data_IF_179461425430
#
_entry.id   IF_179461425430
#
_cell.length_a   1.000
_cell.length_b   1.000
_cell.length_c   1.000
_cell.angle_alpha   90.00
_cell.angle_beta   90.00
_cell.angle_gamma   90.00
#
_symmetry.space_group_name_H-M   'P 1'
#
loop_
_entity.id
_entity.type
_entity.pdbx_description
1 polymer ?
#
# COMPACT_ATOMS: atom_id res chain seq x y z
N UNK A 1 -5.29 19.27 -13.78
CA UNK A 1 -5.21 18.19 -13.01
C UNK A 1 -6.80 18.51 -12.84
N UNK A 2 -7.26 17.01 -12.65
CA UNK A 2 -9.14 16.45 -13.09
C UNK A 2 -8.98 16.82 -11.78
N UNK A 3 -9.96 17.59 -10.62
CA UNK A 3 -10.56 17.29 -9.51
C UNK A 3 -11.56 15.94 -9.01
N UNK A 4 -11.22 15.48 -7.94
CA UNK A 4 -11.35 14.26 -7.48
C UNK A 4 -12.99 14.76 -6.88
N UNK A 5 -13.87 14.54 -7.00
CA UNK A 5 -14.93 15.12 -6.32
C UNK A 5 -15.40 14.30 -4.88
N UNK A 6 -15.42 14.98 -3.88
CA UNK A 6 -15.36 14.49 -2.35
C UNK A 6 -14.52 13.92 -1.53
N UNK A 7 -13.06 13.73 -2.50
CA UNK A 7 -11.87 13.44 -2.24
C UNK A 7 -11.36 13.17 -0.74
N UNK A 8 -11.33 12.19 -0.17
CA UNK A 8 -10.31 11.95 1.06
C UNK A 8 -9.38 10.72 0.93
N UNK A 9 -8.44 11.54 1.80
CA UNK A 9 -7.31 10.93 1.96
C UNK A 9 -7.48 9.48 2.93
N UNK A 10 -6.64 8.31 2.30
CA UNK A 10 -6.38 7.29 2.84
C UNK A 10 -6.24 7.44 4.28
N UNK A 11 -5.80 8.00 5.58
CA UNK A 11 -5.81 8.83 6.86
C UNK A 11 -6.80 9.14 7.39
N UNK A 12 -7.72 9.74 6.53
CA UNK A 12 -9.00 10.55 6.83
C UNK A 12 -10.03 9.66 6.43
N UNK A 13 -10.38 8.82 5.74
CA UNK A 13 -11.21 7.67 5.06
C UNK A 13 -11.84 7.15 6.15
N UNK A 14 -12.89 6.87 6.60
CA UNK A 14 -13.95 6.33 7.79
C UNK A 14 -14.84 5.43 6.97
N UNK A 15 -14.52 4.82 5.71
CA UNK A 15 -15.26 4.20 5.10
C UNK A 15 -14.84 2.33 5.62
N UNK A 16 -15.06 1.59 4.95
CA UNK A 16 -14.68 -0.03 5.52
C UNK A 16 -13.17 -0.14 5.19
N UNK A 17 -12.35 -0.48 6.31
CA UNK A 17 -11.03 -0.73 6.63
C UNK A 17 -10.73 -1.91 5.28
N UNK A 18 -11.06 -3.42 5.53
CA UNK A 18 -11.45 -3.98 4.61
C UNK A 18 -11.26 -3.57 3.05
N UNK A 19 -12.22 -3.32 3.03
CA UNK A 19 -12.23 -2.68 1.10
C UNK A 19 -10.94 -1.78 1.10
N UNK A 20 -10.84 -0.74 1.84
CA UNK A 20 -9.28 -0.01 1.55
C UNK A 20 -8.33 -0.61 1.27
N UNK A 21 -8.26 -1.98 2.36
CA UNK A 21 -6.95 -2.84 1.96
C UNK A 21 -6.65 -3.64 0.57
N UNK A 22 -8.06 -3.65 -0.01
CA UNK A 22 -8.09 -4.86 -1.09
C UNK A 22 -8.03 -3.74 -1.95
N UNK A 23 -8.04 -2.36 -2.13
CA UNK A 23 -8.35 -1.59 -3.24
C UNK A 23 -6.45 -1.51 -3.31
N UNK A 24 -6.08 -0.74 -2.02
CA UNK A 24 -4.50 -0.52 -2.15
C UNK A 24 -3.53 -1.35 -2.44
N UNK A 25 -4.01 -2.67 -2.20
CA UNK A 25 -3.42 -3.96 -2.87
C UNK A 25 -3.54 -4.43 -4.28
N UNK A 26 -4.33 -4.00 -5.09
CA UNK A 26 -4.80 -4.29 -6.69
C UNK A 26 -4.00 -2.81 -6.78
N UNK A 27 -4.18 -2.08 -6.47
CA UNK A 27 -3.36 -0.37 -7.08
C UNK A 27 -2.24 -0.75 -6.88
N UNK A 28 -1.76 -1.10 -6.03
CA UNK A 28 -0.11 -1.13 -6.34
C UNK A 28 0.48 -2.12 -6.90
N UNK A 29 -0.06 -3.70 -7.04
CA UNK A 29 0.43 -4.53 -7.67
C UNK A 29 0.00 -4.18 -9.35
N UNK A 30 -0.90 -3.46 -9.57
CA UNK A 30 -1.07 -2.82 -10.88
C UNK A 30 -0.39 -1.66 -11.67
N UNK A 31 0.61 -0.69 -10.29
CA UNK A 31 1.19 -0.20 -10.52
C UNK A 31 2.70 -0.34 -10.45
N UNK A 32 3.23 -1.57 -9.98
CA UNK A 32 4.64 -2.09 -10.34
C UNK A 32 4.24 -3.63 -11.24
N UNK A 33 2.93 -3.95 -12.19
CA UNK A 33 2.82 -4.78 -12.67
C UNK A 33 3.14 -4.07 -14.06
N UNK A 34 2.81 -2.47 -14.19
CA UNK A 34 2.89 -1.92 -15.01
C UNK A 34 4.14 -1.74 -15.10
N UNK A 35 5.35 -1.72 -14.88
CA UNK A 35 6.72 -1.14 -14.67
C UNK A 35 7.35 0.28 -13.85
N UNK A 36 6.09 0.73 -13.18
CA UNK A 36 6.09 1.93 -12.39
C UNK A 36 6.28 1.90 -11.15
N UNK A 37 6.96 2.52 -10.53
CA UNK A 37 7.36 2.36 -8.89
C UNK A 37 7.48 4.36 -7.89
N UNK A 38 7.04 3.92 -7.02
CA UNK A 38 6.08 5.87 -6.30
C UNK A 38 7.46 5.75 -5.27
N UNK A 39 8.39 6.54 -5.48
CA UNK A 39 9.43 6.67 -4.28
C UNK A 39 8.47 7.51 -2.74
N UNK A 40 7.50 8.21 -3.39
CA UNK A 40 6.93 8.89 -1.97
C UNK A 40 5.44 8.25 -1.27
N UNK A 41 5.33 7.08 -1.33
CA UNK A 41 4.48 5.99 -1.74
C UNK A 41 3.79 6.33 -0.28
N UNK A 42 2.92 7.46 0.52
CA UNK A 42 2.11 7.76 1.90
C UNK A 42 0.56 7.61 1.28
N UNK A 43 0.02 7.47 2.55
CA UNK A 43 -1.41 7.66 3.29
C UNK A 43 -1.85 9.09 2.14
N UNK A 44 -1.28 10.02 2.44
CA UNK A 44 -2.20 11.23 1.50
C UNK A 44 -1.82 11.70 0.29
N UNK A 45 -0.79 10.31 -0.11
CA UNK A 45 -1.34 10.33 -2.33
C UNK A 45 -1.91 9.07 -2.60
N UNK A 46 -2.65 8.88 -1.48
CA UNK A 46 -3.78 7.96 -1.71
C UNK A 46 -5.12 8.73 -1.60
N UNK A 47 -6.22 8.20 -2.06
CA UNK A 47 -7.17 9.48 -2.24
C UNK A 47 -8.54 8.21 -2.58
N UNK A 48 -9.93 8.54 -1.79
CA UNK A 48 -10.89 7.42 -2.06
C UNK A 48 -11.60 8.98 -2.62
N UNK A 49 -12.27 9.00 -3.97
CA UNK A 49 -13.74 9.47 -4.19
C UNK A 49 -14.73 8.93 -3.38
N UNK A 50 -15.80 10.07 -4.22
CA UNK A 50 -17.15 9.91 -3.01
C UNK A 50 -17.70 8.59 -3.05
N UNK A 51 -17.42 7.65 -4.36
CA UNK A 51 -18.15 6.40 -4.60
C UNK A 51 -16.99 5.42 -4.13
N UNK A 52 -16.24 5.69 -3.03
CA UNK A 52 -15.16 4.67 -2.55
C UNK A 52 -14.24 4.10 -3.45
N UNK A 53 -13.62 4.50 -4.63
CA UNK A 53 -12.76 4.01 -5.25
C UNK A 53 -11.60 4.86 -5.13
N UNK A 54 -10.40 4.23 -5.06
CA UNK A 54 -8.88 4.35 -4.42
C UNK A 54 -8.16 4.78 -5.69
N UNK A 55 -7.53 6.04 -5.62
CA UNK A 55 -6.50 6.36 -6.29
C UNK A 55 -5.29 7.13 -5.65
N UNK A 56 -4.29 6.95 -6.66
CA UNK A 56 -3.43 7.47 -6.84
C UNK A 56 -3.03 9.15 -7.04
N UNK A 57 -2.73 9.83 -6.21
CA UNK A 57 -2.58 11.26 -6.52
C UNK A 57 -0.69 11.42 -6.72
N UNK A 58 -0.74 12.63 -6.70
CA UNK A 58 0.62 13.10 -7.07
C UNK A 58 2.12 12.30 -7.47
N UNK A 59 2.26 12.36 -8.91
CA UNK A 59 3.01 11.63 -9.44
C UNK A 59 4.41 11.86 -10.03
N UNK A 60 4.72 13.18 -9.09
CA UNK A 60 6.13 13.59 -9.24
C UNK A 60 7.28 12.49 -8.81
N UNK A 61 6.64 11.87 -8.24
CA UNK A 61 7.45 10.44 -7.26
C UNK A 61 7.38 9.51 -8.07
N UNK A 62 6.74 9.16 -9.33
CA UNK A 62 5.82 8.29 -9.92
C UNK A 62 7.50 8.00 -11.11
N UNK A 63 8.30 6.55 -10.97
CA UNK A 63 9.38 6.21 -11.89
C UNK A 63 9.32 4.79 -12.72
N UNK A 64 9.20 4.79 -14.05
CA UNK A 64 9.18 3.66 -15.16
C UNK A 64 10.21 3.31 -15.00
N UNK A 65 10.27 2.11 -14.54
CA UNK A 65 11.65 1.08 -14.63
C UNK A 65 11.57 0.02 -15.72
N UNK A 66 10.22 -0.37 -16.34
CA UNK A 66 9.69 -1.48 -16.75
C UNK A 66 9.41 -2.32 -16.23
N UNK A 67 10.55 -2.86 -15.43
CA UNK A 67 10.54 -4.23 -14.69
C UNK A 67 10.61 -3.87 -12.89
N UNK A 68 9.73 -3.91 -12.16
CA UNK A 68 9.73 -3.48 -10.65
C UNK A 68 10.07 -4.08 -10.28
N UNK A 69 11.29 -4.80 -9.53
CA UNK A 69 12.30 -5.70 -8.92
C UNK A 69 11.51 -5.82 -7.69
N UNK A 70 11.65 -6.79 -6.89
CA UNK A 70 11.14 -7.56 -5.32
C UNK A 70 11.52 -6.42 -4.41
N UNK A 71 13.18 -5.54 -4.96
CA UNK A 71 13.65 -4.93 -3.60
C UNK A 71 13.16 -3.79 -3.44
N UNK A 72 12.79 -3.24 -5.25
CA UNK A 72 12.19 -1.99 -5.30
C UNK A 72 10.47 -1.89 -4.81
N UNK A 73 9.72 -2.79 -5.32
CA UNK A 73 8.61 -2.94 -4.54
C UNK A 73 8.37 -3.24 -3.01
N UNK A 74 9.55 -3.78 -2.37
CA UNK A 74 9.69 -3.94 -0.86
C UNK A 74 9.82 -2.54 -0.79
N UNK A 75 10.52 -1.70 -0.57
CA UNK A 75 10.72 -0.52 -0.56
C UNK A 75 9.86 0.39 -0.89
N UNK A 76 8.88 0.41 -1.48
CA UNK A 76 7.59 1.14 -1.67
C UNK A 76 6.95 0.40 -0.82
N UNK A 77 6.16 -0.76 -0.53
CA UNK A 77 5.37 -1.20 0.22
C UNK A 77 6.01 -1.01 2.03
N UNK A 78 7.43 -0.74 2.18
CA UNK A 78 7.76 -0.86 3.64
C UNK A 78 7.60 0.93 3.79
N UNK A 79 7.96 2.06 2.72
CA UNK A 79 7.26 3.17 3.35
C UNK A 79 5.63 3.31 3.33
N UNK A 80 5.26 2.38 2.67
CA UNK A 80 3.48 2.74 3.13
C UNK A 80 3.43 2.03 4.29
N UNK A 81 3.51 0.91 4.78
CA UNK A 81 3.41 0.63 6.04
C UNK A 81 3.73 1.59 6.94
N UNK A 82 5.01 2.07 7.05
CA UNK A 82 5.60 3.14 8.16
C UNK A 82 4.52 3.93 7.95
N UNK A 83 3.88 4.97 7.02
CA UNK A 83 2.97 5.79 6.80
C UNK A 83 1.82 5.59 7.24
N UNK A 84 1.33 4.37 7.04
CA UNK A 84 -0.19 3.76 7.36
C UNK A 84 0.04 3.45 9.10
N UNK A 85 1.20 2.90 9.87
CA UNK A 85 0.76 2.71 11.21
C UNK A 85 -0.01 3.37 12.45
N UNK A 86 0.20 4.49 12.33
CA UNK A 86 -0.52 5.26 12.92
C UNK A 86 -2.23 5.30 12.65
N UNK A 87 -2.39 4.74 11.70
CA UNK A 87 -3.76 4.82 11.30
C UNK A 87 -4.41 3.56 11.91
N UNK A 88 -5.71 3.89 12.93
CA UNK A 88 -6.64 2.92 13.48
C UNK A 88 -7.02 1.44 12.72
N UNK A 89 -7.24 2.07 11.46
CA UNK A 89 -7.26 0.59 10.67
C UNK A 89 -6.11 -0.12 10.40
N UNK A 90 -5.04 0.17 11.02
CA UNK A 90 -3.78 -0.62 10.93
C UNK A 90 -3.18 -1.85 11.77
N UNK A 91 -4.33 -2.99 11.55
CA UNK A 91 -4.06 -4.45 12.19
C UNK A 91 -3.42 -5.21 11.49
N UNK A 92 -2.92 -6.31 12.23
CA UNK A 92 -1.93 -7.67 11.70
C UNK A 92 -3.08 -8.23 10.64
N UNK A 93 -4.56 -8.41 10.91
CA UNK A 93 -5.58 -8.94 10.16
C UNK A 93 -5.34 -7.96 8.62
N UNK A 94 -5.71 -7.03 8.87
CA UNK A 94 -5.31 -6.27 7.39
C UNK A 94 -3.87 -6.57 6.77
N UNK A 95 -3.11 -6.14 6.95
CA UNK A 95 -1.62 -6.02 7.09
C UNK A 95 -1.33 -7.58 6.20
N UNK A 96 -2.11 -8.63 6.68
CA UNK A 96 -1.96 -10.12 6.27
C UNK A 96 -2.89 -10.32 4.79
N UNK A 97 -4.26 -10.00 5.38
CA UNK A 97 -5.14 -9.63 3.69
C UNK A 97 -4.57 -8.82 2.81
N UNK A 98 -3.57 -7.41 3.29
CA UNK A 98 -3.18 -6.96 1.63
C UNK A 98 -2.38 -7.65 1.28
N UNK A 99 -1.14 -8.24 1.98
CA UNK A 99 -0.02 -8.95 1.43
C UNK A 99 -0.57 -10.20 0.88
N UNK A 100 -1.68 -11.26 1.12
CA UNK A 100 -2.46 -11.80 0.24
C UNK A 100 -2.97 -11.23 -1.42
N UNK A 101 -3.52 -10.43 -1.05
CA UNK A 101 -4.25 -9.90 -2.38
C UNK A 101 -3.01 -8.90 -2.80
N UNK A 102 -1.98 -8.57 -2.81
CA UNK A 102 -1.15 -8.18 -3.55
C UNK A 102 -0.48 -9.12 -4.37
N UNK A 103 0.09 -9.97 -3.62
CA UNK A 103 0.71 -11.36 -4.13
C UNK A 103 0.13 -12.16 -5.24
N UNK A 104 -1.23 -12.38 -4.89
CA UNK A 104 -1.99 -12.92 -5.73
C UNK A 104 -2.37 -11.76 -6.78
N UNK A 105 -2.44 -10.58 -7.28
CA UNK A 105 -1.99 -9.66 -8.32
C UNK A 105 -0.69 -9.65 -8.74
N UNK A 106 -0.15 -9.38 -8.23
CA UNK A 106 1.59 -9.68 -8.92
C UNK A 106 1.63 -11.19 -9.29
N UNK A 107 0.85 -12.05 -8.79
CA UNK A 107 1.19 -13.40 -10.03
C UNK A 107 2.46 -14.31 -9.15
N UNK A 108 2.38 -13.75 -7.69
CA UNK A 108 3.84 -14.61 -7.13
C UNK A 108 3.18 -15.10 -5.75
N UNK A 109 3.95 -15.66 -5.24
CA UNK A 109 4.18 -16.74 -3.84
C UNK A 109 4.86 -15.57 -2.92
N UNK A 110 3.17 -15.21 -1.26
CA UNK A 110 3.82 -14.47 -0.55
C UNK A 110 5.06 -14.84 0.15
N UNK A 111 5.05 -15.95 0.43
CA UNK A 111 6.27 -16.93 1.52
C UNK A 111 7.46 -16.32 0.81
N UNK A 112 7.79 -16.47 -0.69
CA UNK A 112 8.81 -16.36 -1.71
C UNK A 112 9.50 -14.77 -1.49
N UNK A 113 8.37 -13.83 -1.91
CA UNK A 113 8.30 -12.77 -2.06
C UNK A 113 8.69 -11.50 -0.44
N UNK A 114 8.00 -12.14 0.81
CA UNK A 114 8.65 -11.15 1.68
C UNK A 114 9.15 -12.21 2.78
N UNK A 115 10.03 -13.03 2.42
CA UNK A 115 10.56 -13.81 3.37
C UNK A 115 11.89 -12.59 4.23
N UNK A 116 11.96 -11.40 3.72
CA UNK A 116 13.04 -10.89 4.32
C UNK A 116 12.96 -9.85 4.10
N UNK A 117 12.15 -8.88 5.22
CA UNK A 117 11.98 -7.20 5.50
C UNK A 117 10.52 -7.03 6.27
N UNK A 118 10.79 -6.32 7.57
CA UNK A 118 9.42 -6.51 8.47
C UNK A 118 7.99 -5.63 7.98
N UNK A 119 7.11 -6.29 7.14
CA UNK A 119 5.86 -6.80 7.66
C UNK A 119 5.38 -5.77 8.53
N UNK A 120 5.84 -6.85 9.31
CA UNK A 120 5.27 -7.33 10.74
C UNK A 120 6.36 -6.77 11.99
N UNK A 121 6.22 -5.48 12.94
CA UNK A 121 6.85 -5.11 13.80
C UNK A 121 6.54 -6.64 14.95
N UNK A 122 7.77 -6.80 15.26
CA UNK A 122 8.14 -7.78 16.36
C UNK A 122 6.83 -7.46 17.41
N UNK A 123 5.92 -7.54 17.88
CA UNK A 123 5.76 -7.48 19.27
C UNK A 123 6.68 -7.66 20.76
N UNK A 124 6.35 -6.42 21.31
CA UNK A 124 6.79 -5.95 22.82
C UNK A 124 7.80 -7.17 22.86
N UNK A 125 9.07 -7.18 23.18
CA UNK A 125 10.08 -6.90 24.20
C UNK A 125 10.11 -6.36 25.21
N UNK A 126 10.05 -7.59 26.46
CA UNK A 126 9.81 -6.57 27.69
C UNK A 126 11.13 -5.97 27.93
N UNK A 127 10.71 -4.54 28.97
CA UNK A 127 11.88 -3.87 28.98
C UNK A 127 12.07 -4.74 30.34
N UNK A 128 13.19 -4.51 30.73
CA UNK A 128 14.26 -5.49 31.63
C UNK A 128 13.70 -4.47 33.18
#
# INVERSE_FOLDING_TARGET
MEEIPGAQHLGQWRGNATHATLQLARLLAKLHNEGFSHRDLKETNLVFDSAGKLFVIDLDGLEYTGVVTRERALADLTRLARAAEGLPGYTVALRRLFVLRYAKARGIRPGEFFTVAPLIPSGDAPEK
#
